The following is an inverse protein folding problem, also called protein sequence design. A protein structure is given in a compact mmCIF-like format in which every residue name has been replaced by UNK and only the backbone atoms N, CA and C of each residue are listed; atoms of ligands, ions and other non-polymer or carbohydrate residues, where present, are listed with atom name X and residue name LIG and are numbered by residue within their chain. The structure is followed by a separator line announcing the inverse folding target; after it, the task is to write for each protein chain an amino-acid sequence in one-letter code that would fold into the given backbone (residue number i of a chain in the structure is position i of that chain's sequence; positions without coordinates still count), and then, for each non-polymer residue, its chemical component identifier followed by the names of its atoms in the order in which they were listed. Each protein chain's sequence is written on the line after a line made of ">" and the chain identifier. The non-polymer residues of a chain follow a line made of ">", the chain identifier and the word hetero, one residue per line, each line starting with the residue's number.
data_IF_521515252426
#
_entry.id   IF_521515252426
#
_cell.length_a   1.000
_cell.length_b   1.000
_cell.length_c   1.000
_cell.angle_alpha   90.00
_cell.angle_beta   90.00
_cell.angle_gamma   90.00
#
_symmetry.space_group_name_H-M   'P 1'
#
loop_
_entity.id
_entity.type
_entity.pdbx_description
1 polymer ?
#
# COMPACT_ATOMS: atom_id res chain seq x y z
N UNK A 1 17.80 -9.59 -2.43
CA UNK A 1 16.56 -9.81 -2.33
C UNK A 1 16.01 -8.50 -2.54
N UNK A 2 15.24 -7.95 -3.43
CA UNK A 2 14.74 -6.36 -2.97
C UNK A 2 13.07 -6.84 -2.15
N UNK A 3 12.64 -5.68 -1.25
CA UNK A 3 11.71 -5.16 -0.58
C UNK A 3 10.47 -4.56 -1.20
N UNK A 4 9.56 -5.35 -0.76
CA UNK A 4 8.56 -4.16 -1.19
C UNK A 4 7.53 -3.57 -0.28
N UNK A 5 7.09 -2.66 0.11
CA UNK A 5 6.53 -1.34 1.22
C UNK A 5 5.14 -0.93 0.52
N UNK A 6 4.43 -1.18 1.71
CA UNK A 6 3.42 -0.48 2.35
C UNK A 6 3.45 0.41 3.05
N UNK A 7 3.40 1.81 2.95
CA UNK A 7 3.75 2.85 4.37
C UNK A 7 2.06 3.65 4.40
N UNK A 8 1.38 3.55 5.29
CA UNK A 8 0.98 4.55 5.46
C UNK A 8 1.48 5.46 6.71
N UNK A 9 1.25 6.81 6.20
CA UNK A 9 1.81 8.28 6.74
C UNK A 9 0.45 8.29 7.30
N UNK A 10 0.80 8.69 8.68
CA UNK A 10 -0.39 9.22 9.84
C UNK A 10 -0.05 10.63 9.92
N UNK A 11 -1.18 11.37 8.95
CA UNK A 11 -0.71 12.73 9.47
C UNK A 11 -2.95 13.50 9.64
N UNK A 12 -2.63 14.87 9.86
CA UNK A 12 -3.60 14.77 11.03
C UNK A 12 -5.64 14.24 10.70
N UNK A 13 -5.16 14.07 9.13
CA UNK A 13 -7.05 13.71 8.41
C UNK A 13 -6.64 12.01 8.86
N UNK A 14 -5.45 11.01 8.98
CA UNK A 14 -5.72 9.96 9.32
C UNK A 14 -5.78 10.12 11.07
N UNK A 15 -4.92 10.84 11.30
CA UNK A 15 -5.14 11.12 13.15
C UNK A 15 -6.42 11.12 13.78
N UNK A 16 -6.95 12.15 13.10
CA UNK A 16 -8.80 12.25 13.30
C UNK A 16 -9.46 11.21 12.78
N UNK A 17 -9.32 10.35 11.73
CA UNK A 17 -10.31 8.73 11.54
C UNK A 17 -9.71 7.99 12.79
N UNK A 18 -8.65 7.68 12.85
CA UNK A 18 -8.08 7.11 14.09
C UNK A 18 -9.17 7.08 15.52
N UNK A 19 -8.73 8.83 15.92
CA UNK A 19 -9.95 9.22 17.37
C UNK A 19 -11.54 8.68 17.12
N UNK A 20 -11.90 8.99 16.00
CA UNK A 20 -13.40 8.78 15.36
C UNK A 20 -13.55 7.20 15.54
N UNK A 21 -12.62 6.47 15.54
CA UNK A 21 -12.77 5.00 14.93
C UNK A 21 -13.15 3.92 13.71
N UNK A 22 -12.64 5.06 12.60
CA UNK A 22 -13.55 4.93 11.42
C UNK A 22 -12.88 3.51 11.53
N UNK A 23 -13.23 3.22 10.14
CA UNK A 23 -12.87 1.70 9.44
C UNK A 23 -11.42 1.59 9.07
N UNK A 24 -11.05 0.22 9.27
CA UNK A 24 -9.67 0.33 8.05
C UNK A 24 -9.64 0.44 7.02
N UNK A 25 -11.02 0.10 6.44
CA UNK A 25 -11.04 0.45 5.28
C UNK A 25 -11.56 1.78 4.66
N UNK A 26 -12.17 2.68 5.46
CA UNK A 26 -12.52 3.63 5.14
C UNK A 26 -10.69 4.65 5.23
N UNK A 27 -10.03 4.13 6.17
CA UNK A 27 -8.65 4.93 6.57
C UNK A 27 -7.97 4.43 5.22
N UNK A 28 -7.93 3.10 4.56
CA UNK A 28 -7.21 2.66 3.85
C UNK A 28 -7.77 3.62 2.23
N UNK A 29 -8.73 3.30 2.06
CA UNK A 29 -9.26 4.11 0.81
C UNK A 29 -8.90 5.84 1.11
N UNK A 30 -8.75 6.33 2.59
CA UNK A 30 -7.95 7.91 2.41
C UNK A 30 -6.10 7.88 2.17
N UNK A 31 -5.97 7.02 2.84
CA UNK A 31 -4.65 6.62 2.50
C UNK A 31 -3.98 6.58 1.02
N UNK A 32 -4.43 5.69 0.09
CA UNK A 32 -4.50 5.24 -1.01
C UNK A 32 -4.47 6.62 -1.52
N UNK A 33 -6.00 7.58 -1.92
CA UNK A 33 -5.70 9.10 -2.01
C UNK A 33 -5.11 9.74 -2.10
N UNK A 34 -4.50 10.02 -0.79
CA UNK A 34 -3.06 10.52 -0.52
C UNK A 34 -1.54 10.24 -0.90
N UNK A 35 -1.96 8.82 -1.76
CA UNK A 35 -0.63 8.56 -2.64
C UNK A 35 0.29 6.94 -1.58
N UNK A 36 -0.38 6.61 -0.71
CA UNK A 36 0.12 5.27 -0.12
C UNK A 36 -0.10 4.30 -1.56
N UNK A 37 0.76 3.41 -1.36
CA UNK A 37 0.80 2.62 -2.26
C UNK A 37 0.37 1.20 -1.55
N UNK A 38 -0.34 0.08 -2.35
CA UNK A 38 -0.27 -1.35 -1.83
C UNK A 38 0.92 -1.86 -2.51
N UNK A 39 1.15 -3.19 -1.23
CA UNK A 39 2.35 -4.08 -1.38
C UNK A 39 2.05 -4.48 -2.85
N UNK A 40 1.32 -5.05 -3.47
CA UNK A 40 0.54 -5.37 -4.96
C UNK A 40 1.31 -4.03 -5.80
N UNK A 41 0.87 -3.03 -5.59
CA UNK A 41 1.21 -1.56 -6.29
C UNK A 41 2.65 -1.42 -6.32
N UNK A 42 3.75 -1.59 -4.90
CA UNK A 42 4.87 -1.54 -5.19
C UNK A 42 5.57 -2.42 -6.04
N UNK A 43 5.13 -3.77 -5.90
CA UNK A 43 5.66 -4.75 -6.55
C UNK A 43 5.50 -5.09 -8.30
N UNK A 44 4.19 -4.58 -8.66
CA UNK A 44 4.08 -4.36 -9.78
C UNK A 44 5.30 -3.12 -10.43
N UNK A 45 4.86 -2.25 -9.48
CA UNK A 45 5.81 -1.22 -10.37
C UNK A 45 7.37 -2.04 -10.69
N UNK A 46 8.28 -2.50 -9.66
CA UNK A 46 9.32 -3.15 -9.72
C UNK A 46 9.42 -4.35 -10.94
N UNK A 47 8.02 -4.61 -10.95
CA UNK A 47 7.99 -5.79 -12.32
C UNK A 47 7.76 -4.80 -13.38
N UNK A 48 7.76 -3.89 -13.23
CA UNK A 48 7.75 -2.85 -14.67
C UNK A 48 9.26 -2.33 -14.95
N UNK A 49 9.88 -2.02 -13.92
CA UNK A 49 11.10 -1.88 -14.13
C UNK A 49 12.30 -2.94 -13.99
N UNK A 50 11.53 -3.95 -14.10
CA UNK A 50 12.79 -4.92 -14.55
C UNK A 50 13.39 -5.85 -13.56
N UNK A 51 12.55 -5.23 -12.63
CA UNK A 51 13.23 -5.86 -10.53
C UNK A 51 13.11 -7.29 -10.40
N UNK A 52 11.24 -7.43 -10.83
CA UNK A 52 11.03 -8.80 -10.58
C UNK A 52 10.08 -8.99 -11.25
N UNK A 53 9.57 -10.25 -11.24
CA UNK A 53 8.45 -10.90 -12.54
C UNK A 53 7.21 -10.58 -11.87
N UNK A 54 6.01 -10.66 -12.79
CA UNK A 54 4.84 -10.67 -12.70
C UNK A 54 4.16 -11.76 -11.44
N UNK A 55 4.91 -12.93 -11.84
CA UNK A 55 4.59 -14.24 -11.16
C UNK A 55 5.32 -14.18 -9.70
N UNK A 56 6.47 -13.59 -9.30
CA UNK A 56 6.69 -12.88 -8.38
C UNK A 56 5.44 -12.25 -7.52
N UNK A 57 5.25 -11.48 -8.17
CA UNK A 57 4.09 -10.35 -7.81
C UNK A 57 3.35 -11.14 -7.06
N UNK A 58 2.62 -11.94 -8.23
CA UNK A 58 1.21 -12.51 -7.92
C UNK A 58 1.62 -13.64 -7.10
N UNK A 59 2.84 -14.19 -6.48
CA UNK A 59 2.89 -15.40 -5.92
C UNK A 59 3.19 -14.55 -3.75
N UNK A 60 3.77 -13.34 -4.23
CA UNK A 60 4.26 -13.02 -3.17
C UNK A 60 3.16 -11.38 -2.59
N UNK A 61 2.11 -11.38 -2.78
CA UNK A 61 1.31 -10.19 -2.52
C UNK A 61 -0.37 -11.03 -2.43
N UNK A 62 -1.02 -11.06 -1.47
CA UNK A 62 -2.79 -11.22 -1.64
C UNK A 62 -3.24 -10.54 -1.66
N UNK A 63 -4.73 -10.34 -2.20
CA UNK A 63 -5.34 -9.56 -2.33
C UNK A 63 -6.74 -9.80 -1.62
#
# INVERSE_FOLDING_TARGET
>A
RTGIHELLKVDEEIKGMLIEKRSTEEIKHVALRKGMKTLRQDAVLKALEGITTIDEVIRVTIE
#
